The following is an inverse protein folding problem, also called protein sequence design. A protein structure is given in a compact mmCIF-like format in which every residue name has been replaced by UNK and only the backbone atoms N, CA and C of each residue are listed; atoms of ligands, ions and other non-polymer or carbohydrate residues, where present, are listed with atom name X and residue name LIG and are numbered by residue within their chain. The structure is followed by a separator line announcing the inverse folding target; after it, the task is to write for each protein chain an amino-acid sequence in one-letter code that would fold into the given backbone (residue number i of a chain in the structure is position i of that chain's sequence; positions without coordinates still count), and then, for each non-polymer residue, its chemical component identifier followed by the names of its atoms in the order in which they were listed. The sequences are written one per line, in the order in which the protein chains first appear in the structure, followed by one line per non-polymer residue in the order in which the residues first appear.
data_IF_576250018390
#
_entry.id   IF_576250018390
#
_cell.length_a   1.000
_cell.length_b   1.000
_cell.length_c   1.000
_cell.angle_alpha   90.00
_cell.angle_beta   90.00
_cell.angle_gamma   90.00
#
_symmetry.space_group_name_H-M   'P 1'
#
loop_
_entity.id
_entity.type
_entity.pdbx_description
1 polymer ?
#
# COMPACT_ATOMS: atom_id res chain seq x y z
N UNK A 1 49.66 -12.52 -31.36
CA UNK A 1 49.48 -12.88 -29.99
C UNK A 1 48.07 -13.67 -30.09
N UNK A 2 48.16 -15.17 -29.74
CA UNK A 2 46.77 -15.53 -29.84
C UNK A 2 45.45 -15.14 -28.63
N UNK A 3 44.04 -14.87 -28.97
CA UNK A 3 43.20 -14.84 -28.43
C UNK A 3 42.85 -15.43 -27.01
N UNK A 4 43.47 -16.91 -27.17
CA UNK A 4 43.29 -17.22 -25.82
C UNK A 4 44.22 -17.31 -24.81
N UNK A 5 45.53 -16.43 -25.06
CA UNK A 5 46.34 -16.01 -23.86
C UNK A 5 45.90 -14.38 -23.47
N UNK A 6 44.87 -13.71 -23.71
CA UNK A 6 44.51 -13.10 -23.54
C UNK A 6 43.65 -12.97 -22.26
N UNK A 7 42.85 -13.83 -22.82
CA UNK A 7 41.85 -14.25 -21.52
C UNK A 7 42.60 -14.87 -20.32
N UNK A 8 43.55 -15.74 -20.42
CA UNK A 8 44.08 -16.05 -19.51
C UNK A 8 44.65 -15.02 -18.19
N UNK A 9 45.30 -14.47 -19.40
CA UNK A 9 46.17 -13.37 -18.04
C UNK A 9 44.80 -12.21 -17.47
N UNK A 10 43.73 -12.31 -18.18
CA UNK A 10 42.98 -11.08 -17.48
C UNK A 10 42.30 -12.01 -16.16
N UNK A 11 42.04 -12.95 -16.45
CA UNK A 11 41.77 -14.20 -15.45
C UNK A 11 42.72 -14.31 -14.36
N UNK A 12 44.04 -14.49 -14.39
CA UNK A 12 44.68 -14.52 -13.88
C UNK A 12 44.89 -13.23 -12.69
N UNK A 13 44.74 -11.44 -13.11
CA UNK A 13 44.73 -10.70 -12.77
C UNK A 13 43.57 -10.70 -11.77
N UNK A 14 42.44 -11.33 -12.20
CA UNK A 14 40.80 -11.06 -11.42
C UNK A 14 41.17 -12.07 -10.25
N UNK A 15 42.01 -12.89 -10.02
CA UNK A 15 42.25 -13.94 -8.91
C UNK A 15 43.00 -13.03 -8.04
N UNK A 16 44.05 -12.85 -8.63
CA UNK A 16 45.08 -11.95 -7.59
C UNK A 16 44.81 -10.57 -7.03
N UNK A 17 43.79 -10.03 -7.63
CA UNK A 17 42.78 -8.99 -6.93
C UNK A 17 41.83 -9.15 -6.16
N UNK A 18 41.25 -10.35 -6.02
CA UNK A 18 40.42 -10.77 -5.27
C UNK A 18 40.66 -11.63 -4.22
N UNK A 19 41.93 -12.47 -4.64
CA UNK A 19 42.36 -13.47 -3.78
C UNK A 19 43.02 -12.47 -2.31
N UNK A 20 43.36 -10.71 -2.87
CA UNK A 20 44.32 -10.62 -1.51
C UNK A 20 43.64 -9.67 -0.64
N UNK A 21 42.55 -9.63 -0.77
CA UNK A 21 41.58 -8.75 0.10
C UNK A 21 40.80 -9.62 1.39
N UNK A 22 41.25 -10.94 1.31
CA UNK A 22 40.62 -12.00 2.55
C UNK A 22 42.40 -12.22 2.73
N UNK A 23 42.46 -12.05 4.43
CA UNK A 23 43.45 -12.54 5.07
C UNK A 23 44.40 -11.35 5.66
N UNK A 24 43.91 -10.56 6.49
CA UNK A 24 44.49 -9.84 7.73
C UNK A 24 43.98 -9.80 9.06
N UNK A 25 44.77 -11.30 9.27
CA UNK A 25 44.39 -11.39 11.24
C UNK A 25 45.81 -10.94 11.72
N UNK A 26 45.63 -9.20 11.77
CA UNK A 26 45.98 -8.66 12.96
C UNK A 26 45.29 -8.49 14.18
N UNK A 27 45.88 -9.45 14.69
CA UNK A 27 45.21 -8.95 16.66
C UNK A 27 45.29 -7.83 17.53
N UNK A 28 44.02 -7.48 17.12
CA UNK A 28 43.73 -6.04 17.85
C UNK A 28 42.21 -5.81 17.93
N UNK A 29 41.92 -6.26 19.27
CA UNK A 29 40.74 -6.21 19.68
C UNK A 29 39.70 -5.92 18.98
N UNK A 30 39.13 -6.98 18.68
CA UNK A 30 37.90 -6.76 17.45
C UNK A 30 36.87 -5.85 18.38
N UNK A 31 36.15 -5.12 18.41
CA UNK A 31 34.68 -4.97 19.06
C UNK A 31 34.22 -6.09 18.96
N UNK A 32 33.47 -6.55 20.23
CA UNK A 32 32.69 -7.33 20.17
C UNK A 32 31.51 -7.20 19.01
N UNK A 33 31.23 -8.52 18.09
CA UNK A 33 29.70 -8.23 17.59
C UNK A 33 29.20 -7.42 17.69
N UNK A 34 28.62 -6.62 17.29
CA UNK A 34 27.34 -5.94 18.31
C UNK A 34 26.57 -6.76 18.55
N UNK A 35 26.07 -6.71 19.92
CA UNK A 35 25.04 -8.09 20.35
C UNK A 35 23.76 -7.51 19.89
N UNK A 36 23.11 -8.25 18.79
CA UNK A 36 21.90 -8.29 18.28
C UNK A 36 20.89 -7.72 18.99
N UNK A 37 20.61 -6.47 18.92
CA UNK A 37 19.76 -5.89 20.27
C UNK A 37 18.57 -6.55 20.32
N UNK A 38 18.86 -6.63 21.47
CA UNK A 38 17.43 -8.32 21.98
C UNK A 38 16.38 -7.44 22.00
N UNK A 39 15.13 -7.98 20.99
CA UNK A 39 13.77 -7.64 20.84
C UNK A 39 13.59 -7.19 22.22
N UNK A 40 12.88 -5.92 22.39
CA UNK A 40 11.99 -5.69 23.69
C UNK A 40 10.91 -6.48 23.59
N UNK A 41 10.75 -7.16 24.17
CA UNK A 41 9.45 -7.62 24.72
C UNK A 41 8.27 -6.51 25.15
N UNK A 42 7.21 -6.55 24.47
CA UNK A 42 5.90 -5.76 24.97
C UNK A 42 4.92 -6.10 25.05
N UNK A 43 4.07 -5.76 26.34
CA UNK A 43 3.50 -6.80 26.96
C UNK A 43 1.87 -5.54 27.15
N UNK A 44 2.46 -4.74 26.85
CA UNK A 44 1.30 -3.12 27.42
C UNK A 44 1.29 -1.93 26.70
N UNK A 45 0.77 -0.78 26.67
CA UNK A 45 0.68 0.36 26.34
C UNK A 45 2.09 1.14 26.98
N UNK A 46 2.36 0.98 28.10
CA UNK A 46 3.12 1.51 28.79
C UNK A 46 4.96 0.47 28.21
N UNK A 47 4.95 -0.20 27.64
CA UNK A 47 6.10 -0.94 27.54
C UNK A 47 6.09 -0.19 25.58
N UNK A 48 5.24 -0.35 25.22
CA UNK A 48 5.06 -0.16 23.42
C UNK A 48 5.15 1.79 23.59
N UNK A 49 5.12 2.39 24.44
CA UNK A 49 5.78 3.84 24.61
C UNK A 49 6.65 4.10 24.63
N UNK A 50 7.33 3.32 25.79
CA UNK A 50 8.88 3.17 26.61
C UNK A 50 9.80 2.88 25.28
N UNK A 51 9.23 1.58 24.42
CA UNK A 51 9.67 0.76 23.15
C UNK A 51 9.93 2.01 21.91
N UNK A 52 8.91 3.14 21.80
CA UNK A 52 9.18 3.96 20.66
C UNK A 52 9.89 5.46 21.19
N UNK A 53 10.11 5.56 22.73
CA UNK A 53 10.79 6.83 22.98
C UNK A 53 11.88 6.44 22.86
N UNK A 54 12.42 5.16 24.23
CA UNK A 54 13.74 5.26 24.66
C UNK A 54 14.15 3.69 24.69
N UNK A 55 13.18 2.58 24.04
CA UNK A 55 13.35 1.32 23.94
C UNK A 55 14.29 0.76 23.35
N UNK A 56 14.75 -0.42 23.07
CA UNK A 56 15.35 -1.03 21.90
C UNK A 56 14.77 -0.64 20.43
N UNK A 57 15.63 -1.08 19.71
CA UNK A 57 15.36 -0.23 18.29
C UNK A 57 14.28 -1.55 16.99
N UNK A 58 14.43 -2.93 18.06
CA UNK A 58 13.32 -3.68 17.60
C UNK A 58 12.60 -4.31 18.96
N UNK A 59 11.56 -3.96 18.71
CA UNK A 59 10.43 -5.09 19.68
C UNK A 59 8.84 -5.16 18.78
N UNK A 60 8.79 -6.55 19.81
CA UNK A 60 7.69 -7.68 19.69
C UNK A 60 7.15 -7.38 20.87
N UNK A 61 5.36 -7.72 19.83
CA UNK A 61 4.31 -7.93 20.86
C UNK A 61 4.27 -9.45 21.36
N UNK A 62 3.71 -9.29 22.53
CA UNK A 62 3.90 -10.67 23.34
C UNK A 62 2.23 -10.57 24.18
N UNK A 63 1.21 -9.55 23.51
CA UNK A 63 -0.11 -9.42 24.42
C UNK A 63 -0.48 -8.22 23.73
N UNK A 64 -2.14 -8.68 23.18
CA UNK A 64 -2.51 -7.51 22.93
C UNK A 64 -2.68 -6.30 23.16
N UNK A 65 -2.78 -4.75 22.85
CA UNK A 65 -2.54 -3.98 23.66
C UNK A 65 -3.92 -2.47 23.61
N UNK A 66 -4.31 -1.91 24.51
CA UNK A 66 -5.58 -1.50 24.74
C UNK A 66 -4.78 -0.22 25.06
N UNK A 67 -5.30 0.82 24.27
CA UNK A 67 -4.58 2.59 24.73
C UNK A 67 -6.05 3.61 24.44
N UNK A 68 -5.88 4.54 25.57
CA UNK A 68 -6.77 5.82 24.61
C UNK A 68 -5.90 7.08 24.28
N UNK A 69 -4.84 7.03 24.53
CA UNK A 69 -4.14 8.06 23.58
C UNK A 69 -3.39 6.93 22.35
N UNK A 70 -2.45 7.96 21.45
CA UNK A 70 -1.87 7.08 20.88
C UNK A 70 -0.23 7.00 21.23
N UNK A 71 0.16 6.13 20.01
CA UNK A 71 1.38 6.34 20.20
C UNK A 71 2.37 6.73 19.02
N UNK A 72 3.21 7.50 19.78
CA UNK A 72 4.56 8.32 18.34
C UNK A 72 5.44 7.81 18.51
N UNK A 73 5.83 7.69 17.06
CA UNK A 73 7.74 7.30 16.65
C UNK A 73 8.25 8.66 16.79
N UNK A 74 9.65 9.26 17.89
CA UNK A 74 10.12 10.79 17.75
C UNK A 74 11.03 10.65 16.62
N UNK A 75 10.79 11.69 16.15
CA UNK A 75 12.00 12.34 14.67
C UNK A 75 12.77 11.58 14.51
N UNK A 76 14.00 11.58 15.74
CA UNK A 76 15.27 11.26 15.77
C UNK A 76 15.28 9.72 16.03
N UNK A 77 14.04 9.10 16.30
CA UNK A 77 14.30 7.15 16.20
C UNK A 77 13.95 6.43 15.13
N UNK A 78 14.43 5.68 14.88
CA UNK A 78 14.75 4.60 14.55
C UNK A 78 13.75 3.04 14.86
N UNK A 79 12.86 2.76 14.39
CA UNK A 79 12.01 1.44 15.12
C UNK A 79 11.42 0.48 14.13
N UNK A 80 11.62 -0.83 14.65
CA UNK A 80 11.03 -2.17 13.96
C UNK A 80 10.27 -2.96 15.25
N UNK A 81 9.29 -2.63 14.47
CA UNK A 81 7.64 -3.00 15.50
C UNK A 81 7.12 -4.73 14.87
N UNK A 82 7.58 -5.53 16.06
CA UNK A 82 6.62 -7.21 15.51
C UNK A 82 5.66 -7.31 16.06
N UNK A 83 4.05 -6.89 15.34
CA UNK A 83 3.17 -7.50 15.65
C UNK A 83 2.87 -8.60 16.33
N UNK A 84 3.64 -10.03 15.90
CA UNK A 84 3.63 -11.38 16.52
C UNK A 84 1.63 -11.96 16.24
N UNK A 85 1.00 -11.39 15.45
CA UNK A 85 -0.55 -11.88 16.12
C UNK A 85 -1.04 -11.25 16.75
N UNK A 86 -0.51 -10.59 17.35
CA UNK A 86 -1.20 -9.73 18.36
C UNK A 86 -1.94 -8.04 17.84
N UNK A 87 -2.91 -7.31 18.60
CA UNK A 87 -3.47 -6.35 18.10
C UNK A 87 -3.40 -5.11 19.22
N UNK A 88 -2.97 -4.05 18.37
CA UNK A 88 -3.15 -2.77 19.08
C UNK A 88 -4.36 -1.86 18.40
N UNK A 89 -4.91 -1.81 19.85
CA UNK A 89 -6.24 -0.70 19.44
C UNK A 89 -6.40 0.83 20.20
N UNK A 90 -6.54 1.66 19.53
CA UNK A 90 -6.20 2.98 19.84
C UNK A 90 -7.65 3.79 20.17
N UNK A 91 -8.60 4.41 21.07
CA UNK A 91 -9.43 4.62 20.96
C UNK A 91 -9.56 6.90 20.65
N UNK A 92 -8.32 7.09 19.83
CA UNK A 92 -7.90 8.41 19.46
C UNK A 92 -7.46 7.83 18.18
N UNK A 93 -7.83 9.64 17.71
CA UNK A 93 -7.44 9.58 15.87
C UNK A 93 -5.89 9.48 15.72
N UNK A 94 -5.28 8.51 15.08
CA UNK A 94 -4.05 8.20 14.93
C UNK A 94 -4.07 6.65 15.95
N UNK A 95 -3.80 5.74 15.97
CA UNK A 95 -3.18 4.64 16.93
C UNK A 95 -1.34 4.93 16.67
N UNK A 96 -1.36 4.90 15.89
CA UNK A 96 0.41 5.31 15.60
C UNK A 96 0.91 6.30 14.80
N UNK A 97 1.11 7.41 15.19
CA UNK A 97 2.39 8.83 14.23
C UNK A 97 3.66 8.47 14.23
N UNK A 98 3.96 8.35 12.71
CA UNK A 98 5.09 8.23 12.53
C UNK A 98 6.26 9.85 12.14
N UNK A 99 6.84 10.07 13.47
CA UNK A 99 7.37 11.03 13.01
C UNK A 99 8.73 11.16 11.83
N UNK A 100 9.41 10.24 13.12
CA UNK A 100 10.69 9.50 12.66
C UNK A 100 10.49 8.10 11.78
N UNK A 101 11.31 6.98 11.84
CA UNK A 101 10.96 5.77 11.01
C UNK A 101 10.69 4.58 12.00
N UNK A 102 9.73 3.51 11.43
CA UNK A 102 9.19 2.74 12.10
C UNK A 102 9.33 1.73 10.59
N UNK A 103 9.32 0.72 10.87
CA UNK A 103 9.09 -0.53 10.59
C UNK A 103 8.21 -1.62 11.40
N UNK A 104 7.17 -2.03 10.49
CA UNK A 104 5.86 -2.69 10.82
C UNK A 104 5.69 -4.33 10.15
N UNK A 105 6.30 -5.10 11.28
CA UNK A 105 5.96 -6.52 10.57
C UNK A 105 4.98 -7.34 11.24
N UNK A 106 4.42 -8.40 10.70
CA UNK A 106 3.63 -8.96 11.66
C UNK A 106 4.29 -10.63 11.26
N UNK A 107 5.30 -11.04 12.16
CA UNK A 107 6.24 -12.36 11.76
C UNK A 107 5.33 -13.78 12.10
N UNK A 108 3.93 -13.67 12.66
CA UNK A 108 3.06 -14.43 13.11
C UNK A 108 2.53 -15.55 12.19
N UNK A 109 2.37 -14.78 11.19
CA UNK A 109 1.17 -15.45 9.95
C UNK A 109 1.94 -14.56 8.15
N UNK A 110 1.68 -15.70 7.59
CA UNK A 110 1.80 -15.43 6.09
C UNK A 110 0.27 -15.21 5.53
N UNK A 111 -0.79 -15.12 6.18
CA UNK A 111 -2.41 -15.27 5.78
C UNK A 111 -2.47 -14.08 6.81
N UNK A 112 -3.21 -12.99 5.63
CA UNK A 112 -3.42 -11.98 6.24
C UNK A 112 -4.66 -11.72 7.08
N UNK A 113 -5.81 -12.83 7.21
CA UNK A 113 -6.67 -13.08 8.07
C UNK A 113 -6.54 -13.31 9.57
N UNK A 114 -5.23 -13.75 10.09
CA UNK A 114 -4.24 -14.64 11.06
C UNK A 114 -3.57 -13.22 11.32
N UNK A 115 -3.06 -12.31 10.78
CA UNK A 115 -1.84 -11.63 11.47
C UNK A 115 -2.61 -10.57 12.13
N UNK A 116 -1.86 -9.93 13.27
CA UNK A 116 -2.10 -8.98 14.20
C UNK A 116 -2.26 -7.47 13.49
N UNK A 117 -3.30 -6.44 14.29
CA UNK A 117 -3.72 -5.67 13.72
C UNK A 117 -3.16 -4.40 14.28
N UNK A 118 -3.40 -3.19 13.54
CA UNK A 118 -3.48 -1.71 14.47
C UNK A 118 -4.85 -1.39 14.12
N UNK A 119 -5.29 -0.54 14.80
CA UNK A 119 -6.49 0.02 14.73
C UNK A 119 -6.97 1.20 15.88
N UNK A 120 -7.29 2.12 15.13
CA UNK A 120 -7.62 2.87 15.28
C UNK A 120 -9.61 3.32 15.60
N UNK A 121 -10.12 3.06 16.72
CA UNK A 121 -11.49 3.29 16.69
C UNK A 121 -12.37 5.00 16.74
N UNK A 122 -11.44 5.45 16.38
CA UNK A 122 -12.09 7.33 16.66
C UNK A 122 -12.74 7.43 15.23
N UNK A 123 -13.74 8.07 15.17
CA UNK A 123 -14.76 7.94 13.97
C UNK A 123 -14.08 8.67 12.89
N UNK A 124 -13.20 9.68 13.18
CA UNK A 124 -12.23 10.75 12.31
C UNK A 124 -10.69 10.13 12.05
N UNK A 125 -10.44 8.64 12.68
CA UNK A 125 -9.10 8.50 13.05
C UNK A 125 -8.50 8.26 11.78
N UNK A 126 -6.89 7.66 12.10
CA UNK A 126 -5.96 6.95 11.40
C UNK A 126 -5.88 5.64 11.87
N UNK A 127 -5.33 4.24 11.05
CA UNK A 127 -5.14 3.70 12.15
C UNK A 127 -3.16 3.83 12.14
N UNK A 128 -3.01 4.39 11.58
CA UNK A 128 -1.00 5.55 10.99
C UNK A 128 -1.34 6.30 10.37
N UNK A 129 -0.61 7.14 10.99
CA UNK A 129 -0.42 8.52 10.26
C UNK A 129 1.19 8.75 10.02
N UNK A 130 1.79 9.14 8.91
CA UNK A 130 3.14 9.21 8.55
C UNK A 130 3.24 11.08 9.08
N UNK A 131 3.84 11.44 9.28
CA UNK A 131 3.62 13.48 9.72
C UNK A 131 5.30 13.53 8.87
N UNK A 132 6.33 12.96 8.94
CA UNK A 132 7.76 13.62 8.58
C UNK A 132 8.70 12.89 8.49
N UNK A 133 8.22 11.99 8.53
CA UNK A 133 9.20 10.46 8.46
C UNK A 133 9.02 9.08 7.78
N UNK A 134 9.52 8.05 7.43
CA UNK A 134 9.41 6.77 6.92
C UNK A 134 8.75 5.65 7.85
N UNK A 135 8.26 5.15 7.00
CA UNK A 135 6.86 4.00 6.98
C UNK A 135 7.14 2.60 6.60
N UNK A 136 7.75 1.44 6.73
CA UNK A 136 7.79 0.72 6.15
C UNK A 136 6.84 -0.57 6.56
N UNK A 137 6.00 -1.21 5.90
CA UNK A 137 5.28 -2.00 6.25
C UNK A 137 5.36 -3.28 5.49
N UNK A 138 5.68 -4.33 6.11
CA UNK A 138 5.75 -5.83 5.58
C UNK A 138 5.40 -6.89 5.67
N UNK A 139 4.11 -6.89 6.31
CA UNK A 139 2.99 -6.99 6.78
C UNK A 139 1.93 -6.34 8.07
N UNK A 140 0.67 -7.29 8.06
CA UNK A 140 -0.44 -6.73 9.04
C UNK A 140 -1.16 -6.17 8.25
N UNK A 141 -2.46 -5.77 9.54
CA UNK A 141 -3.37 -5.47 9.45
C UNK A 141 -3.66 -4.18 10.09
N UNK A 142 -4.53 -3.34 9.39
CA UNK A 142 -4.71 -1.65 9.54
C UNK A 142 -6.14 -1.35 9.14
N UNK A 143 -6.69 -0.81 10.95
CA UNK A 143 -8.47 -0.46 10.40
C UNK A 143 -8.09 0.48 11.20
N UNK A 144 -9.17 1.65 10.57
CA UNK A 144 -9.77 2.68 11.34
C UNK A 144 -11.34 2.97 10.51
N UNK A 145 -12.06 3.48 11.05
CA UNK A 145 -13.25 4.13 10.44
C UNK A 145 -13.01 5.11 9.18
N UNK A 146 -12.25 5.72 9.06
CA UNK A 146 -11.91 6.80 8.32
C UNK A 146 -10.74 6.49 7.97
N UNK A 147 -9.49 6.27 7.68
CA UNK A 147 -8.27 6.53 6.86
C UNK A 147 -7.89 5.20 7.48
N UNK A 148 -7.04 4.08 7.21
CA UNK A 148 -6.24 3.12 7.41
C UNK A 148 -4.64 3.26 7.42
N UNK A 149 -4.41 4.00 6.82
CA UNK A 149 -2.98 4.76 6.14
C UNK A 149 -3.29 6.06 5.75
N UNK A 150 -2.27 7.16 6.71
CA UNK A 150 -2.35 8.62 6.06
C UNK A 150 -0.61 8.67 5.49
N UNK A 151 -0.32 9.24 4.43
CA UNK A 151 0.93 9.53 4.17
C UNK A 151 0.91 10.80 3.98
N UNK A 152 1.66 12.08 4.81
CA UNK A 152 1.27 13.79 4.74
C UNK A 152 2.51 14.07 4.09
N UNK A 153 2.88 15.89 4.01
CA UNK A 153 3.62 16.26 3.30
C UNK A 153 5.00 15.67 3.71
N UNK A 154 6.18 15.63 3.03
CA UNK A 154 7.50 15.00 3.39
C UNK A 154 7.64 13.90 4.33
N UNK A 155 6.22 12.94 3.98
CA UNK A 155 6.65 11.99 4.29
C UNK A 155 6.45 10.59 3.12
N UNK A 156 7.43 9.15 3.74
CA UNK A 156 7.22 8.43 3.31
C UNK A 156 7.24 7.02 3.48
N UNK A 157 6.45 6.07 2.52
CA UNK A 157 6.25 5.11 2.60
C UNK A 157 6.10 3.74 1.43
N UNK A 158 6.71 2.53 1.99
CA UNK A 158 7.04 1.54 1.48
C UNK A 158 5.99 0.65 1.91
N UNK A 159 5.60 -0.31 1.13
CA UNK A 159 4.57 -1.44 1.73
C UNK A 159 4.38 -2.49 0.47
N UNK A 160 5.02 -3.67 1.01
CA UNK A 160 5.37 -4.86 0.56
C UNK A 160 4.41 -6.24 0.91
N UNK A 161 3.59 -5.81 1.64
CA UNK A 161 2.55 -7.03 2.14
C UNK A 161 1.81 -6.00 2.96
N UNK A 162 0.04 -6.47 3.23
CA UNK A 162 -0.56 -6.32 4.18
C UNK A 162 -2.08 -5.87 4.15
N UNK A 163 -2.89 -5.93 5.13
CA UNK A 163 -4.49 -5.33 4.65
C UNK A 163 -4.74 -3.87 5.40
N UNK A 164 -5.57 -3.44 4.54
CA UNK A 164 -6.22 -1.95 5.40
C UNK A 164 -7.32 -2.05 4.70
N UNK A 165 -8.72 -1.35 5.79
CA UNK A 165 -9.35 -1.44 5.87
C UNK A 165 -10.18 0.00 6.56
N UNK A 166 -10.89 0.38 6.02
CA UNK A 166 -11.17 1.82 6.22
C UNK A 166 -12.21 2.31 5.41
N UNK A 167 -12.57 3.76 5.83
CA UNK A 167 -13.93 4.65 4.63
C UNK A 167 -12.43 4.77 3.37
N UNK A 168 -11.12 5.27 3.45
CA UNK A 168 -10.22 5.30 2.75
C UNK A 168 -9.12 4.59 3.23
N UNK A 169 -8.96 3.71 2.43
CA UNK A 169 -8.06 2.68 3.11
C UNK A 169 -6.34 3.54 3.04
N UNK A 170 -6.27 3.82 2.00
CA UNK A 170 -4.67 4.41 1.56
C UNK A 170 -4.71 6.24 0.78
N UNK A 171 -4.82 6.91 2.27
CA UNK A 171 -4.57 8.20 1.46
C UNK A 171 -3.02 8.70 1.45
N UNK A 172 -2.71 9.65 0.35
CA UNK A 172 -1.19 9.80 0.33
C UNK A 172 -1.60 11.75 -0.54
N UNK A 173 -1.29 12.43 0.97
CA UNK A 173 -1.54 13.68 0.52
C UNK A 173 -0.50 14.46 0.14
N UNK A 174 -0.99 15.66 -0.69
CA UNK A 174 0.33 16.42 -1.57
C UNK A 174 1.60 16.97 -1.09
N UNK A 175 2.27 16.33 -1.77
CA UNK A 175 3.73 16.32 -1.53
C UNK A 175 4.53 15.00 -0.33
N UNK A 176 3.52 14.14 -0.23
CA UNK A 176 3.32 12.37 0.44
C UNK A 176 4.19 12.09 -0.29
N UNK A 177 4.99 10.56 -0.29
CA UNK A 177 5.55 9.41 -1.14
C UNK A 177 5.24 8.22 -1.01
N UNK A 178 4.52 7.48 -1.81
CA UNK A 178 4.95 6.12 -1.43
C UNK A 178 5.63 5.52 -2.54
N UNK A 179 7.03 4.89 -2.24
CA UNK A 179 7.74 4.18 -3.17
C UNK A 179 7.51 3.05 -3.68
N UNK A 180 6.63 2.31 -2.94
CA UNK A 180 6.75 0.68 -3.66
C UNK A 180 5.34 0.48 -2.84
N UNK A 181 4.19 -0.51 -3.42
CA UNK A 181 3.05 -0.69 -2.86
C UNK A 181 2.93 -1.87 -3.25
N UNK A 182 2.52 -3.02 -2.70
CA UNK A 182 2.13 -4.52 -3.06
C UNK A 182 0.74 -4.90 -1.34
N UNK A 183 -0.30 -4.81 -1.55
CA UNK A 183 -1.12 -4.75 -0.45
C UNK A 183 -2.64 -4.87 -0.94
N UNK A 184 -3.50 -5.62 0.32
CA UNK A 184 -4.81 -5.48 -0.03
C UNK A 184 -5.49 -4.54 1.10
N UNK A 185 -6.44 -3.95 0.01
CA UNK A 185 -7.07 -2.83 0.62
C UNK A 185 -8.72 -3.26 0.40
N UNK A 186 -9.62 -2.79 1.34
CA UNK A 186 -11.53 -2.68 1.19
C UNK A 186 -11.00 -1.33 2.12
N UNK A 187 -12.66 -0.86 1.12
CA UNK A 187 -12.96 0.53 1.95
C UNK A 187 -13.98 0.64 1.17
N UNK A 188 -14.23 1.65 2.09
CA UNK A 188 -16.26 2.26 1.80
C UNK A 188 -15.94 3.47 0.94
N UNK A 189 -15.33 3.96 0.43
CA UNK A 189 -14.87 5.39 -0.29
C UNK A 189 -14.15 5.15 -1.25
N UNK A 190 -13.10 5.09 -0.96
CA UNK A 190 -11.65 4.92 -1.58
C UNK A 190 -11.01 4.25 -1.09
N UNK A 191 -10.47 2.86 -2.12
CA UNK A 191 -9.23 2.09 -1.50
C UNK A 191 -8.11 2.83 -1.67
N UNK A 192 -7.54 3.50 -2.24
CA UNK A 192 -6.43 4.49 -2.38
C UNK A 192 -6.78 5.72 -3.13
N UNK A 193 -6.35 6.86 -2.46
CA UNK A 193 -6.79 8.44 -2.58
C UNK A 193 -5.34 8.85 -2.59
N UNK A 194 -5.03 9.41 -3.95
CA UNK A 194 -3.52 9.97 -4.47
C UNK A 194 -3.38 11.37 -4.83
N UNK A 195 -2.99 12.34 -4.02
CA UNK A 195 -2.80 13.92 -4.14
C UNK A 195 -1.30 14.08 -4.47
N UNK A 196 -0.48 13.18 -3.87
CA UNK A 196 0.93 12.96 -4.06
C UNK A 196 1.91 12.13 -5.03
N UNK A 197 2.73 11.00 -4.07
CA UNK A 197 3.57 10.59 -5.13
C UNK A 197 3.71 9.23 -5.29
N UNK A 198 2.82 8.26 -6.02
CA UNK A 198 3.09 6.76 -5.87
C UNK A 198 4.53 6.41 -6.91
N UNK A 199 5.53 5.52 -6.81
CA UNK A 199 6.31 5.30 -7.77
C UNK A 199 6.12 4.01 -8.06
N UNK A 200 5.73 3.38 -7.31
CA UNK A 200 5.63 1.45 -8.37
C UNK A 200 4.63 0.95 -7.31
N UNK A 201 3.56 0.74 -8.16
CA UNK A 201 2.49 -0.47 -7.86
C UNK A 201 2.63 -1.37 -8.16
N UNK A 202 2.83 -2.81 -7.66
CA UNK A 202 3.61 -3.61 -7.95
C UNK A 202 2.87 -5.37 -8.03
N UNK A 203 1.59 -5.00 -7.11
CA UNK A 203 0.85 -5.80 -6.82
C UNK A 203 -0.36 -5.54 -5.80
N UNK A 204 -1.82 -6.43 -5.53
CA UNK A 204 -2.10 -6.46 -4.80
C UNK A 204 -3.37 -6.36 -5.00
N UNK A 205 -4.91 -5.88 -4.18
CA UNK A 205 -6.04 -6.18 -4.23
C UNK A 205 -7.18 -4.69 -3.92
N UNK A 206 -7.27 -3.81 -4.49
CA UNK A 206 -8.05 -2.54 -3.80
C UNK A 206 -9.51 -2.15 -4.41
N UNK A 207 -10.04 -2.73 -3.41
CA UNK A 207 -11.61 -2.98 -3.49
C UNK A 207 -12.35 -1.93 -3.30
N UNK A 208 -12.95 -0.75 -3.39
CA UNK A 208 -13.91 0.27 -2.66
C UNK A 208 -15.53 -0.33 -2.98
N UNK A 209 -15.64 -0.51 -2.40
CA UNK A 209 -17.33 -1.52 -1.88
C UNK A 209 -18.07 -0.71 -1.10
N UNK A 210 -18.72 0.31 -2.27
CA UNK A 210 -19.58 1.34 -1.92
C UNK A 210 -20.67 1.25 -0.38
N UNK A 211 -20.58 2.18 0.43
CA UNK A 211 -21.51 2.64 1.89
C UNK A 211 -22.72 3.80 1.22
N UNK A 212 -23.84 3.69 1.90
CA UNK A 212 -24.81 3.90 1.09
C UNK A 212 -25.35 5.68 1.86
N UNK A 213 -24.10 6.60 1.71
CA UNK A 213 -23.98 7.79 1.71
C UNK A 213 -24.19 8.75 0.75
N UNK A 214 -25.67 9.25 0.29
CA UNK A 214 -25.80 9.86 -0.39
C UNK A 214 -24.85 11.36 -1.26
N UNK A 215 -24.88 10.52 -2.41
CA UNK A 215 -23.65 12.03 -3.51
C UNK A 215 -22.26 11.48 -3.61
N UNK A 216 -21.53 10.17 -3.15
CA UNK A 216 -20.58 9.88 -3.38
C UNK A 216 -20.53 8.54 -4.37
N UNK A 217 -18.79 8.97 -4.71
CA UNK A 217 -18.31 8.36 -5.87
C UNK A 217 -17.32 6.88 -5.85
N UNK A 218 -17.41 6.19 -5.75
CA UNK A 218 -16.70 5.09 -5.47
C UNK A 218 -15.33 4.94 -6.24
N UNK A 219 -14.11 4.47 -5.21
CA UNK A 219 -13.10 4.34 -6.09
C UNK A 219 -11.89 3.29 -5.63
N UNK A 220 -11.82 2.41 -6.54
CA UNK A 220 -10.30 1.68 -6.52
C UNK A 220 -9.02 2.32 -6.40
N UNK A 221 -8.68 3.54 -7.16
CA UNK A 221 -7.98 3.95 -7.21
C UNK A 221 -8.37 5.45 -7.92
N UNK A 222 -8.19 6.53 -6.42
CA UNK A 222 -8.53 8.02 -7.44
C UNK A 222 -7.31 8.95 -7.46
N UNK A 223 -6.48 9.07 -8.40
CA UNK A 223 -5.32 9.73 -8.60
C UNK A 223 -5.98 11.74 -9.15
N UNK A 224 -5.45 12.68 -8.08
CA UNK A 224 -4.68 13.95 -8.52
C UNK A 224 -3.27 13.94 -8.31
N UNK A 225 -2.04 13.11 -8.35
CA UNK A 225 -0.97 13.68 -7.94
C UNK A 225 -0.24 12.63 -9.22
N UNK A 226 0.99 12.40 -8.80
CA UNK A 226 1.83 11.59 -9.74
C UNK A 226 1.52 9.80 -9.34
N UNK A 227 2.05 9.05 -10.70
CA UNK A 227 2.15 7.54 -10.06
C UNK A 227 2.93 7.49 -11.56
N UNK A 228 4.07 6.74 -11.25
CA UNK A 228 5.54 6.54 -12.12
C UNK A 228 4.84 4.75 -12.81
N UNK A 229 4.89 4.20 -12.04
CA UNK A 229 4.61 2.47 -12.98
C UNK A 229 3.73 2.32 -11.81
N UNK A 230 2.93 1.08 -12.47
CA UNK A 230 1.62 0.08 -12.00
C UNK A 230 1.90 -1.34 -13.33
N UNK A 231 2.65 -1.57 -12.72
CA UNK A 231 3.92 -2.98 -13.20
C UNK A 231 2.45 -4.14 -12.81
N UNK A 232 1.49 -4.36 -11.41
CA UNK A 232 0.76 -5.23 -11.21
C UNK A 232 -0.70 -4.67 -10.45
N UNK A 233 -1.49 -4.94 -9.89
CA UNK A 233 -2.70 -4.31 -9.46
C UNK A 233 -4.00 -5.27 -9.74
N UNK A 234 -5.46 -5.53 -9.21
CA UNK A 234 -6.54 -5.55 -9.38
C UNK A 234 -7.41 -3.98 -8.55
N UNK A 235 -7.78 -3.41 -9.21
CA UNK A 235 -8.51 -1.92 -8.27
C UNK A 235 -10.23 -1.90 -9.18
N UNK A 236 -10.82 -2.18 -8.11
CA UNK A 236 -12.21 -2.74 -7.97
C UNK A 236 -13.20 -1.40 -7.36
N UNK A 237 -14.42 -1.02 -8.14
CA UNK A 237 -15.35 -0.38 -7.16
C UNK A 237 -16.78 -0.71 -7.65
N UNK A 238 -17.30 -0.66 -6.57
CA UNK A 238 -18.95 -0.90 -6.44
C UNK A 238 -19.36 0.24 -5.98
N UNK A 239 -20.74 0.79 -6.50
CA UNK A 239 -21.61 1.47 -5.46
C UNK A 239 -23.23 0.79 -6.18
N UNK A 240 -23.83 0.52 -5.07
CA UNK A 240 -25.34 0.41 -5.19
C UNK A 240 -26.34 1.13 -5.57
N UNK A 241 -25.99 2.16 -6.19
CA UNK A 241 -27.02 3.25 -5.67
C UNK A 241 -27.04 3.51 -8.05
N UNK A 242 -27.78 3.41 -8.36
CA UNK A 242 -27.79 3.67 -9.98
C UNK A 242 -27.50 5.18 -10.45
N UNK A 243 -27.15 6.45 -9.62
CA UNK A 243 -27.12 7.74 -9.94
C UNK A 243 -25.52 7.91 -9.64
N UNK A 244 -24.75 6.72 -8.89
CA UNK A 244 -23.18 7.35 -8.79
C UNK A 244 -22.02 6.19 -9.60
N UNK A 245 -20.69 7.11 -10.13
CA UNK A 245 -20.14 6.14 -10.92
C UNK A 245 -19.23 5.38 -10.03
N UNK A 246 -18.80 3.86 -10.11
CA UNK A 246 -17.80 3.48 -9.22
C UNK A 246 -16.76 3.10 -10.59
N UNK A 247 -15.10 3.52 -10.42
CA UNK A 247 -14.48 3.34 -11.32
C UNK A 247 -13.42 2.63 -10.44
N UNK A 248 -12.63 1.61 -10.85
CA UNK A 248 -11.50 0.84 -10.59
C UNK A 248 -10.65 1.67 -10.48
N UNK A 249 -10.06 2.73 -11.42
CA UNK A 249 -9.03 3.82 -11.66
C UNK A 249 -9.70 4.52 -12.29
N UNK A 250 -9.74 5.70 -11.20
CA UNK A 250 -10.09 7.49 -12.13
C UNK A 250 -8.62 7.95 -12.17
N UNK A 251 -8.21 9.06 -13.47
CA UNK A 251 -7.17 9.75 -13.22
C UNK A 251 -7.57 11.09 -13.67
N UNK A 252 -7.37 12.74 -12.10
CA UNK A 252 -7.62 13.57 -12.94
C UNK A 252 -7.12 14.22 -13.40
N UNK A 253 -7.93 15.58 -14.45
CA UNK A 253 -7.23 16.18 -15.01
C UNK A 253 -6.05 16.99 -14.30
N UNK A 254 -4.64 16.69 -15.33
CA UNK A 254 -3.49 17.44 -15.15
C UNK A 254 -2.66 16.30 -13.98
N UNK A 255 -3.47 15.05 -13.26
CA UNK A 255 -2.46 14.00 -12.98
C UNK A 255 -1.50 13.36 -14.13
N UNK A 256 -0.40 12.65 -13.27
CA UNK A 256 -0.17 11.91 -14.46
C UNK A 256 0.17 10.35 -14.08
N UNK A 257 0.04 9.59 -15.12
CA UNK A 257 0.28 7.88 -14.82
C UNK A 257 1.70 7.43 -15.54
N UNK A 258 2.73 7.33 -15.14
CA UNK A 258 4.01 7.12 -16.43
C UNK A 258 3.54 5.48 -16.95
N UNK A 259 4.94 5.36 -17.90
CA UNK A 259 4.95 4.56 -18.83
C UNK A 259 4.97 2.52 -18.89
N UNK A 260 5.46 2.25 -17.66
CA UNK A 260 5.23 1.02 -17.67
C UNK A 260 4.06 0.44 -16.56
N UNK A 261 3.07 0.39 -17.45
CA UNK A 261 1.78 -0.45 -17.25
C UNK A 261 2.06 -1.52 -17.36
N UNK A 262 1.52 -2.74 -16.51
CA UNK A 262 1.73 -4.20 -16.43
C UNK A 262 0.15 -4.18 -16.88
N UNK A 263 -0.08 -5.52 -16.12
CA UNK A 263 -1.51 -6.03 -16.51
C UNK A 263 -2.21 -5.45 -14.90
N UNK A 264 -3.43 -4.70 -15.73
CA UNK A 264 -4.41 -4.41 -14.04
C UNK A 264 -5.74 -4.56 -14.70
N UNK A 265 -6.72 -5.24 -13.76
CA UNK A 265 -8.00 -4.79 -13.83
C UNK A 265 -8.62 -3.61 -13.35
N UNK A 266 -9.82 -3.51 -13.70
CA UNK A 266 -10.72 -2.16 -13.61
C UNK A 266 -12.35 -2.74 -13.76
N UNK A 267 -12.69 -3.15 -12.55
CA UNK A 267 -14.16 -3.34 -12.39
C UNK A 267 -14.91 -2.34 -12.45
N UNK A 268 -16.58 -2.25 -12.44
CA UNK A 268 -17.37 -1.83 -11.98
C UNK A 268 -19.03 -2.41 -11.27
N UNK A 269 -19.44 -2.58 -9.72
CA UNK A 269 -20.31 -3.56 -9.68
C UNK A 269 -21.64 -3.26 -10.61
N UNK A 270 -22.50 -4.02 -10.71
CA UNK A 270 -23.27 -3.92 -11.84
C UNK A 270 -24.44 -3.18 -11.82
N UNK A 271 -24.78 -2.56 -12.99
CA UNK A 271 -25.59 -1.71 -13.21
C UNK A 271 -25.19 -0.55 -13.47
N UNK A 272 -23.87 -0.27 -12.98
CA UNK A 272 -22.95 1.08 -13.54
C UNK A 272 -21.93 0.70 -14.94
N UNK A 273 -21.82 1.81 -15.44
CA UNK A 273 -20.98 1.88 -16.49
C UNK A 273 -19.46 2.20 -16.20
N UNK A 274 -18.29 1.01 -16.14
CA UNK A 274 -17.08 1.30 -16.08
C UNK A 274 -16.64 1.96 -16.48
N UNK A 275 -16.30 3.43 -16.01
CA UNK A 275 -15.45 4.41 -16.63
C UNK A 275 -14.18 4.52 -16.20
N UNK A 276 -13.04 4.60 -16.75
CA UNK A 276 -11.94 4.52 -17.02
C UNK A 276 -11.75 6.24 -18.09
N UNK A 277 -11.09 6.64 -16.54
CA UNK A 277 -10.98 8.08 -17.01
C UNK A 277 -9.19 7.88 -16.49
N UNK A 278 -8.28 7.83 -17.90
CA UNK A 278 -6.73 7.04 -18.01
C UNK A 278 -6.23 8.65 -17.76
N UNK A 279 -7.10 10.01 -18.17
CA UNK A 279 -6.18 11.22 -18.47
C UNK A 279 -4.48 11.17 -19.62
N UNK A 280 -3.95 11.87 -19.43
CA UNK A 280 -2.20 11.56 -20.07
C UNK A 280 -1.88 10.54 -19.45
N UNK A 281 -2.05 9.13 -20.21
CA UNK A 281 -0.99 8.15 -20.14
C UNK A 281 -0.02 8.41 -21.31
N UNK A 282 1.24 8.48 -20.62
CA UNK A 282 2.86 8.32 -21.55
C UNK A 282 3.35 6.31 -21.71
N UNK A 283 2.95 6.27 -22.42
CA UNK A 283 2.72 4.60 -22.58
C UNK A 283 3.94 4.35 -23.34
N UNK A 284 4.71 3.05 -22.66
CA UNK A 284 5.98 2.67 -22.83
C UNK A 284 5.67 1.51 -24.08
N UNK A 285 6.33 0.52 -24.53
CA UNK A 285 5.90 -0.50 -25.79
C UNK A 285 5.73 -1.29 -24.65
N UNK A 286 4.46 -2.37 -25.12
CA UNK A 286 4.12 -3.36 -24.59
C UNK A 286 2.84 -3.69 -23.61
N UNK A 287 2.28 -2.18 -23.40
CA UNK A 287 1.14 -2.27 -22.45
C UNK A 287 -0.02 -2.86 -22.75
N UNK A 288 -0.61 -4.28 -22.11
CA UNK A 288 -1.78 -4.59 -22.37
C UNK A 288 -3.12 -3.48 -21.52
N UNK A 289 -3.69 -3.06 -21.76
CA UNK A 289 -5.18 -2.90 -21.07
C UNK A 289 -6.26 -4.05 -21.40
N UNK A 290 -6.52 -4.82 -20.19
CA UNK A 290 -7.96 -5.87 -19.98
C UNK A 290 -9.21 -5.03 -19.45
N UNK A 291 -9.73 -4.49 -20.04
CA UNK A 291 -10.78 -3.42 -19.70
C UNK A 291 -12.10 -4.73 -20.31
N UNK A 292 -11.96 -5.23 -19.01
CA UNK A 292 -13.21 -6.25 -18.99
C UNK A 292 -14.31 -5.48 -18.43
N UNK A 293 -15.17 -4.96 -19.40
CA UNK A 293 -16.39 -4.59 -19.64
C UNK A 293 -17.59 -5.15 -19.68
N UNK A 294 -17.78 -5.78 -18.31
CA UNK A 294 -18.88 -6.69 -18.32
C UNK A 294 -20.26 -6.41 -18.46
N UNK A 295 -20.36 -6.16 -20.27
CA UNK A 295 -21.39 -5.63 -20.89
C UNK A 295 -22.46 -7.21 -20.58
N UNK A 296 -23.86 -6.94 -19.62
CA UNK A 296 -24.68 -7.54 -19.19
C UNK A 296 -25.47 -6.69 -20.09
N UNK A 297 -25.85 -7.46 -20.97
CA UNK A 297 -27.03 -7.51 -21.81
C UNK A 297 -28.01 -8.09 -20.75
N UNK A 298 -28.92 -7.20 -20.43
CA UNK A 298 -30.56 -7.59 -19.67
C UNK A 298 -31.24 -8.72 -20.34
N UNK A 299 -30.69 -9.36 -20.28
CA UNK A 299 -31.63 -11.33 -20.36
C UNK A 299 -33.22 -10.72 -19.81
N UNK A 300 -33.80 -9.78 -20.43
CA UNK A 300 -35.56 -9.55 -20.14
C UNK A 300 -36.19 -8.89 -20.38
N UNK A 301 -36.30 -8.52 -21.59
CA UNK A 301 -37.81 -8.03 -21.89
C UNK A 301 -37.76 -7.87 -23.39
N UNK A 302 -38.13 -9.24 -23.72
CA UNK A 302 -38.78 -9.05 -25.07
C UNK A 302 -40.15 -8.51 -25.06
N UNK A 303 -40.01 -7.11 -25.62
CA UNK A 303 -41.11 -6.16 -25.97
C UNK A 303 -41.62 -6.54 -27.52
N UNK A 304 -42.08 -7.30 -27.44
CA UNK A 304 -42.61 -7.55 -29.15
C UNK A 304 -43.07 -6.18 -29.11
N UNK A 305 -42.70 -5.64 -29.87
CA UNK A 305 -43.39 -4.09 -30.40
C UNK A 305 -44.40 -4.46 -31.98
N UNK A 306 -45.36 -4.45 -32.13
CA UNK A 306 -46.07 -5.42 -33.81
C UNK A 306 -45.42 -3.84 -34.55
N UNK A 307 -45.07 -4.23 -35.65
CA UNK A 307 -44.43 -3.32 -37.27
C UNK A 307 -46.09 -3.04 -37.63
N UNK A 308 -46.29 -1.91 -37.31
CA UNK A 308 -47.60 -1.05 -37.97
C UNK A 308 -46.57 -1.04 -39.48
N UNK A 309 -47.51 -1.74 -40.32
CA UNK A 309 -47.36 -1.86 -41.72
C UNK A 309 -48.49 -0.95 -42.11
N UNK A 310 -48.01 0.44 -42.56
CA UNK A 310 -49.10 1.21 -43.38
C UNK A 310 -49.28 0.74 -44.93
N UNK A 311 -50.23 0.53 -45.37
CA UNK A 311 -50.65 -0.23 -47.05
C UNK A 311 -51.07 0.88 -47.97
N UNK A 312 -50.07 0.61 -48.91
CA UNK A 312 -49.99 1.83 -49.78
C UNK A 312 -51.35 1.51 -50.68
N UNK A 313 -52.16 1.92 -51.08
CA UNK A 313 -53.48 2.54 -52.32
C UNK A 313 -53.59 3.23 -52.07
#
# INVERSE_FOLDING_TARGET
MNKISRFAAVLAVFFLVFGLTGCFFIGGNDPAPASDPTDMDIADAASLKTFFENGSENGKLTADISATDKFEVPVDKTKSLDLNGFDITVSQSGAILVKGNLTITDSSSDDLSEVGKVESTYVEGYAVRVNSGSLTINNGYFKSPRTALQIDEDATAAITKGKFEANTGIGVLEGGTITSMSCDVVATYNAVGNLGTIETISGGTYIADGFEASGAHSYGLWNQGSITTISAGVFSASTELNDYCAFGLCNEAGATIGTNLGSFYAFSGLGTPLNLNLGTITTGSGAHYYVNVALNTPQNQASETPLETTDPR
#
